data_IF_408326274684
#
_entry.id   IF_408326274684
#
_cell.length_a   1.000
_cell.length_b   1.000
_cell.length_c   1.000
_cell.angle_alpha   90.00
_cell.angle_beta   90.00
_cell.angle_gamma   90.00
#
_symmetry.space_group_name_H-M   'P 1'
#
loop_
_entity.id
_entity.type
_entity.pdbx_description
1 polymer ?
#
# COMPACT_ATOMS: atom_id res chain seq x y z
N UNK A 1 -13.76 -23.45 7.19
CA UNK A 1 -13.92 -21.89 7.65
C UNK A 1 -13.10 -20.76 6.92
N UNK A 2 -13.81 -19.93 6.22
CA UNK A 2 -13.00 -18.91 5.46
C UNK A 2 -11.84 -18.09 5.81
N UNK A 3 -10.33 -18.07 5.56
CA UNK A 3 -10.00 -16.75 5.99
C UNK A 3 -10.57 -16.03 5.87
N UNK A 4 -10.13 -14.43 6.87
CA UNK A 4 -10.52 -13.29 6.83
C UNK A 4 -9.26 -12.23 6.23
N UNK A 5 -8.58 -12.02 5.23
CA UNK A 5 -7.41 -11.59 5.14
C UNK A 5 -7.24 -10.05 5.44
N UNK A 6 -6.31 -9.39 5.74
CA UNK A 6 -6.07 -7.89 5.49
C UNK A 6 -5.08 -7.68 4.91
N UNK A 7 -4.79 -6.43 4.46
CA UNK A 7 -3.30 -6.17 3.70
C UNK A 7 -3.02 -6.59 2.46
N UNK A 8 -2.33 -7.07 1.43
CA UNK A 8 -1.92 -7.06 0.43
C UNK A 8 -2.54 -8.37 -0.26
N UNK A 9 -2.41 -9.03 1.04
CA UNK A 9 -3.48 -10.46 1.02
C UNK A 9 -4.86 -10.30 0.49
N UNK A 10 -5.46 -9.56 1.09
CA UNK A 10 -6.71 -9.10 0.89
C UNK A 10 -6.95 -8.46 -0.25
N UNK A 11 -6.30 -7.64 -0.79
CA UNK A 11 -5.58 -6.71 -1.90
C UNK A 11 -5.67 -8.17 -3.27
N UNK A 12 -5.28 -9.14 -3.08
CA UNK A 12 -4.29 -10.24 -3.96
C UNK A 12 -6.09 -10.79 -4.62
N UNK A 13 -6.21 -11.43 -3.40
CA UNK A 13 -7.63 -11.82 -3.69
C UNK A 13 -9.24 -11.11 -4.21
N UNK A 14 -9.05 -9.91 -3.68
CA UNK A 14 -10.11 -9.12 -4.08
C UNK A 14 -10.14 -8.81 -5.74
N UNK A 15 -8.94 -8.48 -6.41
CA UNK A 15 -8.69 -7.90 -7.62
C UNK A 15 -7.80 -9.15 -8.71
N UNK A 16 -8.38 -9.93 -7.84
CA UNK A 16 -7.62 -11.62 -8.52
C UNK A 16 -6.17 -11.10 -9.25
N UNK A 17 -4.98 -10.94 -8.40
CA UNK A 17 -3.84 -10.18 -8.51
C UNK A 17 -2.47 -11.57 -8.12
N UNK A 18 -2.51 -12.80 -9.07
CA UNK A 18 -0.94 -13.51 -8.40
C UNK A 18 0.14 -13.06 -8.04
N UNK A 19 0.55 -12.86 -6.64
CA UNK A 19 2.16 -12.30 -6.91
C UNK A 19 2.81 -13.07 -6.98
N UNK A 20 4.14 -12.51 -8.13
CA UNK A 20 5.06 -13.36 -8.09
C UNK A 20 5.82 -13.81 -7.06
N UNK A 21 6.31 -12.69 -6.38
CA UNK A 21 6.83 -13.42 -4.82
C UNK A 21 5.84 -13.51 -3.20
N UNK A 22 6.02 -14.23 -2.71
CA UNK A 22 5.37 -14.81 -1.86
C UNK A 22 5.22 -13.31 -0.45
N UNK A 23 4.23 -13.09 -0.19
CA UNK A 23 4.15 -11.89 0.86
C UNK A 23 5.09 -12.32 2.03
N UNK A 24 5.87 -11.65 2.36
CA UNK A 24 6.92 -11.79 3.64
C UNK A 24 6.08 -11.54 4.89
N UNK A 25 4.75 -10.63 5.14
CA UNK A 25 4.27 -10.37 6.11
C UNK A 25 2.57 -10.72 5.73
N UNK A 26 1.49 -11.63 6.37
CA UNK A 26 -0.02 -11.65 5.82
C UNK A 26 -0.74 -11.35 6.92
N UNK A 27 -1.67 -10.43 7.12
CA UNK A 27 -2.78 -10.53 8.02
C UNK A 27 -4.15 -11.00 8.22
N UNK A 28 -4.83 -11.05 9.09
CA UNK A 28 -5.82 -12.09 9.15
C UNK A 28 -6.70 -11.79 10.52
N UNK A 29 -7.68 -11.95 9.94
CA UNK A 29 -8.87 -11.87 11.53
C UNK A 29 -9.23 -13.14 12.12
N UNK A 30 -8.42 -13.50 13.37
CA UNK A 30 -9.01 -14.70 14.11
C UNK A 30 -9.36 -13.87 15.71
N UNK A 31 -9.00 -15.09 16.32
CA UNK A 31 -9.86 -14.74 17.84
C UNK A 31 -8.91 -14.46 18.35
N UNK A 32 -7.73 -13.99 18.21
CA UNK A 32 -7.03 -13.43 19.14
C UNK A 32 -5.78 -12.46 18.60
N UNK A 33 -4.96 -11.95 19.39
CA UNK A 33 -3.65 -11.05 18.56
C UNK A 33 -2.82 -12.13 18.90
N UNK A 34 -1.87 -12.79 17.42
CA UNK A 34 -0.57 -13.55 17.29
C UNK A 34 0.34 -13.41 16.11
N UNK A 35 1.42 -13.48 16.56
CA UNK A 35 2.24 -13.29 15.50
C UNK A 35 2.92 -14.83 14.90
N UNK A 36 3.29 -15.33 14.33
CA UNK A 36 3.82 -16.57 14.02
C UNK A 36 4.81 -16.31 12.22
N UNK A 37 6.22 -16.76 13.26
CA UNK A 37 7.11 -17.05 11.85
C UNK A 37 7.33 -18.03 11.28
N UNK A 38 7.33 -18.58 10.03
CA UNK A 38 7.73 -19.75 9.74
C UNK A 38 8.57 -19.45 8.61
N UNK A 39 9.64 -20.14 8.05
CA UNK A 39 10.68 -19.94 7.38
C UNK A 39 11.01 -18.26 6.48
N UNK A 40 11.02 -17.46 7.65
CA UNK A 40 11.33 -16.26 7.80
C UNK A 40 9.98 -15.34 7.12
N UNK A 41 8.88 -15.86 7.18
CA UNK A 41 7.81 -15.08 6.79
C UNK A 41 7.03 -15.20 7.90
N UNK A 42 5.77 -13.78 7.82
CA UNK A 42 5.21 -13.97 9.59
C UNK A 42 3.72 -13.72 9.06
N UNK A 43 2.96 -14.64 9.64
CA UNK A 43 1.27 -14.57 9.54
C UNK A 43 1.17 -13.81 11.00
N UNK A 44 0.17 -12.62 10.77
CA UNK A 44 -0.52 -11.71 11.58
C UNK A 44 -1.31 -11.89 11.99
N UNK A 45 -1.99 -12.24 12.60
CA UNK A 45 -3.50 -12.92 13.34
C UNK A 45 -3.63 -11.51 14.33
N UNK A 46 -5.30 -10.78 13.81
CA UNK A 46 -5.54 -10.11 14.53
C UNK A 46 -6.63 -10.17 15.61
N UNK A 47 -7.55 -9.48 16.39
CA UNK A 47 -9.05 -9.59 16.97
C UNK A 47 -10.10 -8.98 15.52
N UNK A 48 -10.94 -9.31 15.66
CA UNK A 48 -12.02 -8.83 15.05
C UNK A 48 -12.46 -7.35 14.80
N UNK A 49 -12.31 -6.74 16.17
CA UNK A 49 -12.09 -5.02 16.05
C UNK A 49 -11.21 -4.52 15.12
N UNK A 50 -9.51 -5.17 14.80
CA UNK A 50 -8.99 -4.34 13.41
C UNK A 50 -9.08 -4.82 12.60
N UNK A 51 -10.07 -5.17 12.20
CA UNK A 51 -10.66 -5.58 10.49
C UNK A 51 -11.01 -4.42 10.30
N UNK A 52 -10.54 -3.88 8.74
CA UNK A 52 -10.10 -2.92 7.74
C UNK A 52 -11.68 -3.04 7.29
N UNK A 53 -12.06 -1.70 6.41
CA UNK A 53 -13.55 -1.85 5.56
C UNK A 53 -12.79 -2.30 4.75
N UNK A 54 -13.59 -3.23 3.95
CA UNK A 54 -13.73 -3.69 2.63
C UNK A 54 -13.17 -2.83 1.46
N UNK A 55 -12.12 -1.92 1.31
CA UNK A 55 -12.08 -1.19 0.17
C UNK A 55 -10.73 -0.63 -0.07
N UNK A 56 -10.57 -0.54 -1.50
CA UNK A 56 -8.16 -0.26 -1.58
C UNK A 56 -8.19 0.39 -0.73
N UNK A 57 -8.57 1.82 -0.27
CA UNK A 57 -7.61 2.62 0.50
C UNK A 57 -7.53 1.84 1.97
N UNK A 58 -8.72 1.42 2.70
CA UNK A 58 -8.30 1.01 3.67
C UNK A 58 -7.15 -0.56 4.05
N UNK A 59 -7.07 -1.50 2.89
CA UNK A 59 -6.03 -2.09 3.31
C UNK A 59 -5.11 -1.84 2.19
N UNK A 60 -4.73 -0.97 1.07
CA UNK A 60 -3.59 -1.01 0.87
C UNK A 60 -2.89 0.66 1.72
N UNK A 61 -3.42 1.00 2.59
CA UNK A 61 -3.10 2.12 4.16
C UNK A 61 -2.62 0.74 4.68
N UNK A 62 -3.10 0.06 5.18
CA UNK A 62 -2.89 -0.98 5.71
C UNK A 62 -1.35 -1.67 6.04
N UNK A 63 -1.73 -2.13 4.32
CA UNK A 63 -0.50 -2.92 4.12
C UNK A 63 0.63 -2.02 3.55
N UNK A 64 1.04 -0.81 3.30
CA UNK A 64 2.18 0.04 3.23
C UNK A 64 2.51 0.80 4.79
N UNK A 65 1.45 0.39 5.93
CA UNK A 65 1.88 0.78 7.43
C UNK A 65 2.69 -0.83 7.91
N UNK A 66 2.20 -1.55 7.97
CA UNK A 66 2.32 -2.71 8.65
C UNK A 66 2.96 -4.26 8.26
N UNK A 67 2.93 -4.04 6.67
CA UNK A 67 3.62 -4.96 6.25
C UNK A 67 4.54 -4.81 4.92
N UNK A 68 5.03 -3.52 4.56
CA UNK A 68 5.80 -2.59 4.25
C UNK A 68 5.92 -2.52 2.34
N UNK A 69 6.43 -2.00 1.92
CA UNK A 69 6.44 -1.71 0.18
C UNK A 69 6.92 -2.84 -0.33
N UNK A 70 5.67 -3.27 -1.20
CA UNK A 70 5.76 -4.87 -1.54
C UNK A 70 5.82 -4.26 -3.05
N UNK A 71 6.81 -3.68 -3.84
CA UNK A 71 7.06 -3.17 -5.39
C UNK A 71 6.53 -4.48 -6.36
N UNK A 72 6.88 -5.37 -6.59
CA UNK A 72 6.53 -6.64 -7.44
C UNK A 72 5.13 -6.20 -7.13
N UNK A 73 4.40 -6.93 -6.50
CA UNK A 73 2.95 -7.00 -6.26
C UNK A 73 2.07 -5.53 -6.54
N UNK A 74 2.98 -4.55 -5.46
CA UNK A 74 2.48 -3.10 -6.17
C UNK A 74 1.69 -2.48 -7.86
N UNK A 75 3.46 -3.24 -8.52
CA UNK A 75 3.22 -3.20 -9.62
C UNK A 75 2.04 -3.44 -10.80
N UNK A 76 2.14 -4.71 -10.76
CA UNK A 76 0.93 -5.70 -11.09
C UNK A 76 -0.85 -5.34 -10.37
N UNK A 77 -0.51 -5.19 -9.46
CA UNK A 77 -2.21 -4.58 -8.82
C UNK A 77 -2.59 -3.36 -9.82
N UNK A 78 -1.53 -2.09 -9.89
CA UNK A 78 -1.85 -1.04 -10.35
C UNK A 78 -2.08 -1.12 -11.98
N UNK A 79 -1.64 -2.03 -12.69
CA UNK A 79 -1.95 -2.69 -13.72
C UNK A 79 -4.07 -2.94 -13.87
N UNK A 80 -4.21 -3.65 -13.10
CA UNK A 80 -5.43 -4.11 -13.31
C UNK A 80 -6.34 -3.16 -12.30
N UNK A 81 -5.97 -2.57 -11.55
CA UNK A 81 -6.85 -1.24 -10.45
C UNK A 81 -7.70 -0.29 -11.38
N UNK A 82 -9.27 -0.58 -10.86
CA UNK A 82 -9.62 0.64 -11.91
C UNK A 82 -9.56 2.15 -11.68
N UNK A 83 -8.84 2.60 -12.56
CA UNK A 83 -8.49 3.86 -12.36
C UNK A 83 -9.45 4.96 -11.72
N UNK A 84 -10.42 4.68 -11.62
CA UNK A 84 -11.40 5.69 -10.94
C UNK A 84 -11.55 5.23 -9.86
N UNK A 85 -11.92 4.51 -9.62
CA UNK A 85 -11.45 3.89 -8.02
C UNK A 85 -10.27 4.47 -7.28
N UNK A 86 -9.47 4.33 -7.69
CA UNK A 86 -7.82 4.92 -7.43
C UNK A 86 -8.14 6.28 -7.59
N UNK A 87 -8.60 7.20 -8.42
CA UNK A 87 -8.37 8.36 -8.26
C UNK A 87 -10.02 8.87 -7.64
N UNK A 88 -10.58 8.17 -7.08
CA UNK A 88 -11.84 8.82 -6.25
C UNK A 88 -10.80 8.57 -4.80
N UNK A 89 -10.36 8.03 -4.21
CA UNK A 89 -9.63 7.62 -3.13
C UNK A 89 -8.71 8.85 -3.12
N UNK A 90 -7.37 9.60 -3.93
CA UNK A 90 -6.36 10.42 -4.18
C UNK A 90 -7.27 11.56 -4.09
N UNK A 91 -8.47 11.83 -4.62
CA UNK A 91 -9.11 12.78 -4.18
C UNK A 91 -9.64 13.29 -3.53
N UNK A 92 -10.42 12.27 -2.30
CA UNK A 92 -10.82 12.57 -1.53
C UNK A 92 -9.80 12.69 -0.09
N UNK A 93 -8.67 11.90 -0.35
CA UNK A 93 -7.53 11.77 0.63
C UNK A 93 -6.26 13.13 0.11
N UNK A 94 -6.56 13.89 -0.42
CA UNK A 94 -5.22 14.69 -1.37
C UNK A 94 -3.94 14.96 -0.41
N UNK A 95 -4.33 15.17 0.87
CA UNK A 95 -3.30 15.52 1.56
C UNK A 95 -2.79 14.02 2.87
N UNK A 96 -3.36 13.19 2.89
CA UNK A 96 -2.97 11.90 3.39
C UNK A 96 -1.81 11.62 3.25
N UNK A 97 -0.95 10.84 3.97
CA UNK A 97 0.49 10.65 3.63
C UNK A 97 0.73 9.43 2.48
N UNK A 98 -0.31 8.33 2.79
CA UNK A 98 -1.21 6.79 1.93
C UNK A 98 -1.23 7.47 0.51
N UNK A 99 -2.65 8.02 0.81
CA UNK A 99 -2.83 8.94 -0.56
C UNK A 99 -1.53 9.31 -1.46
N UNK A 100 -0.96 10.59 -0.89
CA UNK A 100 0.28 10.75 -1.60
C UNK A 100 1.02 9.51 -2.29
N UNK A 101 1.67 8.52 -1.43
CA UNK A 101 2.66 7.57 -1.34
C UNK A 101 2.21 6.95 -2.65
N UNK A 102 0.91 6.62 -2.55
CA UNK A 102 0.04 5.45 -3.61
C UNK A 102 0.02 6.55 -5.11
N UNK A 103 -0.24 7.45 -4.64
CA UNK A 103 -0.28 8.09 -6.44
C UNK A 103 0.90 8.46 -6.60
N UNK A 104 2.20 8.23 -5.78
CA UNK A 104 3.75 8.56 -6.11
C UNK A 104 4.13 7.17 -6.77
N UNK A 105 3.99 6.18 -6.16
CA UNK A 105 4.46 4.61 -6.69
C UNK A 105 3.43 4.02 -7.65
N UNK A 106 2.46 4.34 -8.00
CA UNK A 106 1.20 4.29 -9.52
C UNK A 106 1.86 5.04 -10.59
N UNK A 107 2.76 6.14 -10.38
CA UNK A 107 2.92 6.99 -11.48
C UNK A 107 4.44 6.71 -11.49
N UNK A 108 5.39 6.12 -10.75
CA UNK A 108 6.58 5.75 -10.96
C UNK A 108 7.08 4.15 -11.55
N UNK A 109 6.43 3.20 -10.79
CA UNK A 109 6.28 2.21 -11.22
C UNK A 109 5.13 1.78 -12.47
N UNK A 110 4.14 2.80 -13.08
CA UNK A 110 3.67 2.54 -14.19
C UNK A 110 4.11 3.38 -15.54
N UNK A 111 4.58 4.24 -15.08
CA UNK A 111 4.92 5.65 -15.64
C UNK A 111 3.58 6.59 -16.19
N UNK A 112 2.64 6.00 -15.87
CA UNK A 112 1.43 6.70 -16.44
C UNK A 112 1.20 7.19 -15.21
N UNK A 113 0.68 8.48 -15.35
CA UNK A 113 -0.14 10.02 -14.59
C UNK A 113 -1.28 9.45 -14.59
N UNK A 114 -1.97 9.70 -13.29
CA UNK A 114 -3.37 9.62 -12.97
C UNK A 114 -4.47 10.90 -13.32
N UNK A 115 -5.15 10.18 -14.69
CA UNK A 115 -6.02 11.39 -14.93
C UNK A 115 -7.32 11.71 -14.04
N UNK A 116 -7.79 12.84 -13.82
CA UNK A 116 -8.61 13.26 -12.84
C UNK A 116 -8.09 13.46 -11.63
N UNK A 117 -6.86 13.69 -11.31
CA UNK A 117 -6.29 13.81 -10.03
C UNK A 117 -4.74 15.07 -10.58
N UNK A 118 -5.23 16.15 -10.15
CA UNK A 118 -4.45 17.45 -9.84
C UNK A 118 -3.29 17.35 -9.06
N UNK A 119 -2.08 18.15 -9.35
CA UNK A 119 -0.73 17.99 -8.21
C UNK A 119 -1.21 18.57 -6.56
N UNK A 120 -0.83 17.72 -5.55
CA UNK A 120 -0.66 18.10 -4.56
C UNK A 120 -0.28 19.39 -4.10
N UNK A 121 -1.11 20.15 -3.40
CA UNK A 121 -0.58 22.20 -3.00
C UNK A 121 -0.04 21.75 -1.53
N UNK A 122 -1.05 21.08 -0.45
CA UNK A 122 -0.50 21.12 0.80
C UNK A 122 0.12 20.11 1.24
N UNK A 123 0.89 20.36 2.59
CA UNK A 123 1.11 19.47 3.54
C UNK A 123 2.78 19.40 3.20
N UNK A 124 3.55 18.45 4.28
CA UNK A 124 5.14 18.03 4.14
C UNK A 124 5.64 17.39 3.21
N UNK A 125 6.38 17.15 2.69
CA UNK A 125 7.13 16.14 2.08
C UNK A 125 7.33 14.87 2.86
N UNK A 126 6.66 13.69 2.62
CA UNK A 126 6.93 12.34 3.19
C UNK A 126 7.92 11.85 2.38
N UNK A 127 8.36 10.17 2.90
CA UNK A 127 9.77 9.46 2.43
C UNK A 127 8.46 8.35 0.99
N UNK A 128 9.05 8.21 0.15
CA UNK A 128 8.11 6.61 -0.34
C UNK A 128 8.56 5.39 0.35
N UNK A 129 9.68 5.35 0.79
CA UNK A 129 9.64 4.02 1.51
C UNK A 129 10.36 4.71 2.85
N UNK A 130 9.91 4.15 4.01
CA UNK A 130 10.65 4.13 5.66
C UNK A 130 12.13 3.76 5.59
N UNK A 131 13.06 4.76 5.83
CA UNK A 131 14.21 4.74 5.72
C UNK A 131 14.68 3.85 6.95
N UNK A 132 14.12 3.98 8.03
CA UNK A 132 14.14 2.96 9.41
C UNK A 132 14.37 1.47 8.81
N UNK A 133 13.20 0.95 7.72
CA UNK A 133 12.66 -0.46 7.41
C UNK A 133 13.72 -1.24 6.44
N UNK A 134 14.43 0.11 5.35
CA UNK A 134 14.65 0.09 4.12
C UNK A 134 15.93 0.76 4.30
N UNK A 135 16.89 0.40 3.20
CA UNK A 135 18.10 0.73 2.98
C UNK A 135 17.87 2.08 1.65
N UNK A 136 17.36 3.58 2.52
CA UNK A 136 16.76 4.37 1.58
C UNK A 136 18.23 5.44 0.86
N UNK A 137 18.74 6.02 -0.41
CA UNK A 137 18.85 7.50 -0.72
C UNK A 137 18.67 7.81 0.80
N UNK A 138 20.33 8.37 1.08
CA UNK A 138 20.38 9.88 1.85
C UNK A 138 20.16 11.31 1.11
N UNK A 139 20.14 11.77 0.05
CA UNK A 139 19.95 12.62 -0.81
C UNK A 139 18.77 11.95 -1.52
N UNK A 140 17.81 12.06 -1.60
CA UNK A 140 16.36 11.73 -2.26
C UNK A 140 15.77 13.06 -3.09
N UNK A 141 15.32 12.30 -3.84
CA UNK A 141 14.68 13.06 -5.33
C UNK A 141 13.23 13.69 -5.06
N UNK A 142 13.13 14.79 -4.80
CA UNK A 142 11.98 15.55 -4.70
C UNK A 142 10.46 15.26 -5.60
N UNK A 143 9.49 14.36 -5.59
CA UNK A 143 8.61 14.15 -6.67
C UNK A 143 7.67 15.53 -5.93
N UNK A 144 7.62 16.65 -7.01
CA UNK A 144 6.55 17.74 -6.45
C UNK A 144 4.89 17.94 -6.41
N UNK A 145 5.11 16.71 -7.44
CA UNK A 145 3.19 16.69 -7.74
C UNK A 145 2.29 15.84 -6.43
N UNK A 146 3.08 14.51 -5.80
CA UNK A 146 2.62 14.40 -4.41
C UNK A 146 3.02 14.30 -3.55
N UNK A 147 4.39 15.53 -3.70
CA UNK A 147 5.31 15.93 -2.38
C UNK A 147 5.66 14.55 -1.22
N UNK A 148 6.17 13.95 -2.61
CA UNK A 148 7.11 12.38 -2.30
C UNK A 148 8.66 12.59 -2.46
N UNK A 149 9.22 12.28 -1.28
CA UNK A 149 11.01 12.31 -1.42
C UNK A 149 10.95 10.74 -2.14
N UNK A 150 11.55 10.52 -3.22
CA UNK A 150 12.05 8.96 -3.79
C UNK A 150 13.06 8.94 -3.29
N UNK A 151 13.17 8.26 -1.95
CA UNK A 151 14.36 8.15 -1.50
C UNK A 151 14.51 6.44 -1.35
#
# INVERSE_FOLDING_TARGET
MTTEWMGYKWLSEHYDVTPVQDFQITSEIGAARRSVVTDGRTLETYPAGSRQAPTLQAHLTYALRQEGVHLEFLARLFDVLPQAELAAWLNSERTGQYARRVGFLYEWLTGRQIAGVEAVTGGNYVDAIDPETYFAATAPTRNARWRVRDN
#
